data_IF_175936283978
#
_entry.id   IF_175936283978
#
_cell.length_a   1.000
_cell.length_b   1.000
_cell.length_c   1.000
_cell.angle_alpha   90.00
_cell.angle_beta   90.00
_cell.angle_gamma   90.00
#
_symmetry.space_group_name_H-M   'P 1'
#
loop_
_entity.id
_entity.type
_entity.pdbx_description
1 polymer ?
#
# COMPACT_ATOMS: atom_id res chain seq x y z
N UNK A 1 -0.40 13.13 -21.76
CA UNK A 1 0.12 11.70 -21.16
C UNK A 1 -0.53 11.03 -22.22
N UNK A 2 0.36 9.74 -22.67
CA UNK A 2 -0.15 8.28 -23.27
C UNK A 2 0.63 7.56 -22.90
N UNK A 3 -0.34 6.00 -22.77
CA UNK A 3 0.46 4.67 -22.59
C UNK A 3 -0.59 3.75 -22.76
N UNK A 4 0.64 2.46 -22.88
CA UNK A 4 0.05 0.97 -22.96
C UNK A 4 0.41 0.19 -22.74
N UNK A 5 -0.46 -0.52 -21.88
CA UNK A 5 0.02 -1.59 -20.45
C UNK A 5 -0.80 -3.21 -20.49
N UNK A 6 -0.12 -3.80 -20.21
CA UNK A 6 -1.16 -5.57 -19.87
C UNK A 6 -1.81 -5.22 -18.51
N UNK A 7 -3.82 -5.86 -19.17
CA UNK A 7 -4.76 -5.32 -18.72
C UNK A 7 -4.64 -5.48 -16.75
N UNK A 8 -3.89 -6.71 -16.72
CA UNK A 8 -4.04 -7.83 -15.45
C UNK A 8 -2.52 -6.74 -14.67
N UNK A 9 -1.61 -6.09 -15.19
CA UNK A 9 -0.69 -5.68 -14.67
C UNK A 9 -1.01 -4.09 -13.71
N UNK A 10 -2.31 -3.53 -14.84
CA UNK A 10 -2.49 -2.40 -14.15
C UNK A 10 -3.73 -2.88 -13.38
N UNK A 11 -4.49 -3.62 -13.57
CA UNK A 11 -5.66 -4.39 -12.78
C UNK A 11 -5.69 -4.34 -11.41
N UNK A 12 -4.00 -4.79 -11.11
CA UNK A 12 -3.48 -5.57 -9.53
C UNK A 12 -2.96 -3.70 -9.30
N UNK A 13 -2.08 -3.26 -9.56
CA UNK A 13 -1.62 -2.09 -9.14
C UNK A 13 -2.90 -0.71 -8.90
N UNK A 14 -3.75 -0.75 -9.45
CA UNK A 14 -5.04 0.03 -9.24
C UNK A 14 -6.03 -0.56 -8.04
N UNK A 15 -6.18 -1.90 -8.53
CA UNK A 15 -6.93 -2.36 -6.99
C UNK A 15 -5.86 -2.50 -5.84
N UNK A 16 -4.67 -2.13 -5.58
CA UNK A 16 -4.31 -1.83 -4.26
C UNK A 16 -4.11 -0.62 -3.95
N UNK A 17 -4.12 0.19 -4.96
CA UNK A 17 -4.59 2.07 -5.24
C UNK A 17 -6.03 2.36 -4.43
N UNK A 18 -6.86 1.27 -5.30
CA UNK A 18 -8.36 1.55 -4.93
C UNK A 18 -8.84 1.52 -3.23
N UNK A 19 -7.95 0.40 -2.54
CA UNK A 19 -8.47 0.19 -1.08
C UNK A 19 -6.92 1.38 -0.37
N UNK A 20 -6.40 1.77 -1.05
CA UNK A 20 -5.48 2.67 0.11
C UNK A 20 -6.11 4.00 0.01
N UNK A 21 -7.14 4.34 -1.26
CA UNK A 21 -7.56 5.87 -1.11
C UNK A 21 -8.44 6.45 -0.42
N UNK A 22 -8.66 7.05 -0.17
CA UNK A 22 -9.82 7.79 1.11
C UNK A 22 -11.18 7.57 0.45
N UNK A 23 -12.01 6.62 1.30
CA UNK A 23 -13.39 7.07 0.93
C UNK A 23 -14.31 7.84 1.50
N UNK A 24 -13.80 8.50 2.96
CA UNK A 24 -14.33 9.61 3.42
C UNK A 24 -14.10 10.71 3.33
N UNK A 25 -13.21 11.77 2.57
CA UNK A 25 -12.94 12.55 2.72
C UNK A 25 -13.07 13.90 1.34
N UNK A 26 -14.54 14.46 1.77
CA UNK A 26 -14.62 15.55 0.99
C UNK A 26 -14.19 16.43 1.05
N UNK A 27 -13.05 16.66 2.16
CA UNK A 27 -12.30 17.86 1.76
C UNK A 27 -11.40 18.40 0.93
N UNK A 28 -10.71 17.02 0.62
CA UNK A 28 -9.64 16.82 -0.13
C UNK A 28 -10.08 15.38 -1.41
N UNK A 29 -10.86 15.76 -2.27
CA UNK A 29 -11.09 15.10 -3.18
C UNK A 29 -9.91 13.99 -3.97
N UNK A 30 -8.82 15.12 -3.81
CA UNK A 30 -7.60 14.27 -5.03
C UNK A 30 -7.39 12.97 -4.00
N UNK A 31 -7.51 12.67 -2.42
CA UNK A 31 -7.09 11.53 -1.67
C UNK A 31 -7.87 10.11 -2.56
N UNK A 32 -9.27 10.49 -3.09
CA UNK A 32 -9.49 9.85 -3.79
C UNK A 32 -9.21 9.11 -4.67
N UNK A 33 -8.47 9.47 -5.33
CA UNK A 33 -7.82 9.63 -6.70
C UNK A 33 -6.29 8.38 -6.75
N UNK A 34 -5.87 8.23 -7.61
CA UNK A 34 -5.20 7.65 -7.92
C UNK A 34 -4.16 8.81 -9.07
N UNK A 35 -2.44 8.93 -8.60
CA UNK A 35 -1.98 9.45 -9.20
C UNK A 35 -1.11 8.78 -10.14
N UNK A 36 -0.96 9.15 -11.35
CA UNK A 36 -0.82 8.45 -12.50
C UNK A 36 0.39 9.25 -13.50
N UNK A 37 1.67 9.39 -13.55
CA UNK A 37 2.98 9.78 -14.23
C UNK A 37 3.79 8.72 -14.92
N UNK A 38 3.66 9.20 -16.24
CA UNK A 38 4.39 8.54 -17.16
C UNK A 38 5.36 9.31 -17.69
N UNK A 39 6.70 8.60 -17.70
CA UNK A 39 7.94 8.99 -18.08
C UNK A 39 9.19 8.60 -18.97
N UNK A 40 9.14 8.34 -20.24
CA UNK A 40 9.36 7.18 -20.85
C UNK A 40 8.23 5.86 -21.17
N UNK A 41 9.19 4.78 -21.00
CA UNK A 41 8.44 3.77 -20.53
C UNK A 41 8.49 3.54 -19.11
N UNK A 42 8.10 3.90 -17.90
CA UNK A 42 8.31 4.22 -16.90
C UNK A 42 6.38 4.31 -16.43
N UNK A 43 5.95 3.87 -15.36
CA UNK A 43 4.56 4.04 -14.91
C UNK A 43 4.85 4.53 -13.60
N UNK A 44 4.42 5.63 -13.19
CA UNK A 44 4.48 5.41 -11.56
C UNK A 44 2.88 6.11 -11.03
N UNK A 45 2.58 4.40 -10.33
CA UNK A 45 1.01 4.79 -9.89
C UNK A 45 1.30 5.01 -8.48
N UNK A 46 0.51 5.96 -7.46
CA UNK A 46 0.80 6.64 -6.20
C UNK A 46 -0.44 6.89 -5.92
N UNK A 47 -1.06 6.30 -4.82
CA UNK A 47 -1.98 7.10 -3.69
C UNK A 47 -2.01 6.93 -2.19
N UNK A 48 -2.79 7.60 -1.85
CA UNK A 48 -2.29 7.86 -0.45
C UNK A 48 -3.73 8.52 0.30
N UNK A 49 -3.89 7.93 1.52
CA UNK A 49 -4.74 8.48 2.56
C UNK A 49 -4.23 9.62 3.68
N UNK A 50 -3.20 9.85 3.22
CA UNK A 50 -2.04 10.56 4.23
C UNK A 50 -1.34 9.54 4.89
N UNK A 51 -1.92 8.62 5.83
CA UNK A 51 -1.68 7.82 6.89
C UNK A 51 -1.07 6.68 6.32
N UNK A 52 -1.36 6.36 5.17
CA UNK A 52 -1.36 5.00 4.34
C UNK A 52 -0.68 5.41 3.17
N UNK A 53 0.17 5.31 2.13
CA UNK A 53 0.40 5.21 1.02
C UNK A 53 1.02 3.70 0.21
N UNK A 54 0.74 3.90 -1.30
CA UNK A 54 1.21 2.58 -1.75
C UNK A 54 1.54 3.29 -3.13
N UNK A 55 2.40 2.71 -3.31
CA UNK A 55 2.98 3.01 -5.00
C UNK A 55 3.68 2.23 -5.58
N UNK A 56 3.58 2.27 -7.04
CA UNK A 56 4.35 1.01 -8.14
C UNK A 56 4.86 1.69 -9.20
N UNK A 57 5.92 0.99 -9.87
CA UNK A 57 6.66 1.16 -10.45
C UNK A 57 6.44 0.26 -11.56
N UNK A 58 5.86 0.55 -12.37
CA UNK A 58 5.81 -0.52 -13.97
C UNK A 58 6.06 -0.18 -14.95
N UNK A 59 6.85 -0.95 -15.67
CA UNK A 59 7.06 -0.93 -17.45
C UNK A 59 5.85 -1.01 -18.02
N UNK A 60 5.75 0.08 -19.08
CA UNK A 60 4.70 0.11 -19.61
C UNK A 60 5.12 0.83 -21.56
N UNK A 61 4.36 0.92 -22.39
CA UNK A 61 4.69 1.21 -23.90
C UNK A 61 4.67 2.60 -23.66
N UNK A 62 5.49 3.38 -23.42
CA UNK A 62 5.11 5.06 -22.94
C UNK A 62 4.98 5.35 -24.53
N UNK A 63 4.15 6.38 -24.85
CA UNK A 63 4.14 6.99 -26.19
C UNK A 63 3.87 8.82 -26.00
N UNK A 64 3.67 8.98 -25.05
CA UNK A 64 3.87 10.65 -24.62
C UNK A 64 3.57 10.84 -22.66
N UNK A 65 5.11 11.56 -22.24
CA UNK A 65 4.71 11.53 -20.57
C UNK A 65 3.62 12.84 -20.32
N UNK A 66 3.61 12.50 -18.96
CA UNK A 66 3.01 13.81 -18.28
C UNK A 66 2.13 12.98 -17.04
N UNK A 67 1.44 14.04 -16.09
CA UNK A 67 0.60 13.61 -14.85
C UNK A 67 -0.77 13.48 -15.03
N UNK A 68 -1.65 13.04 -14.28
CA UNK A 68 -3.25 12.71 -14.11
C UNK A 68 -3.17 12.48 -12.65
N UNK A 69 -4.41 12.98 -12.18
CA UNK A 69 -4.90 12.23 -11.07
C UNK A 69 -6.06 11.86 -11.48
N UNK A 70 -6.88 10.40 -10.67
CA UNK A 70 -7.79 10.22 -11.46
C UNK A 70 -8.96 9.25 -10.41
N UNK A 71 -10.59 9.26 -10.42
CA UNK A 71 -10.35 8.15 -9.61
C UNK A 71 -10.12 6.74 -8.94
N UNK A 72 -9.50 6.48 -8.34
CA UNK A 72 -8.81 4.97 -7.90
C UNK A 72 -9.68 4.16 -8.13
N UNK A 73 -11.11 4.03 -7.47
CA UNK A 73 -11.89 3.40 -7.94
C UNK A 73 -12.83 3.02 -9.36
N UNK A 74 -13.03 4.24 -9.79
CA UNK A 74 -13.01 4.18 -11.17
C UNK A 74 -12.14 3.79 -12.26
N UNK A 75 -11.17 4.33 -11.80
CA UNK A 75 -10.13 3.47 -12.80
C UNK A 75 -10.04 1.65 -12.53
N UNK A 76 -9.82 1.53 -11.45
CA UNK A 76 -9.83 -0.10 -11.07
C UNK A 76 -10.84 -0.69 -11.85
N UNK A 77 -12.08 -0.64 -11.45
CA UNK A 77 -13.68 -0.99 -12.18
C UNK A 77 -13.64 -0.80 -13.54
N UNK A 78 -13.23 -0.19 -14.10
CA UNK A 78 -12.95 0.07 -15.58
C UNK A 78 -12.09 -0.94 -16.26
N UNK A 79 -10.85 -0.97 -15.46
CA UNK A 79 -9.99 -1.77 -16.03
C UNK A 79 -10.33 -3.58 -15.72
N UNK A 80 -10.93 -3.43 -14.49
CA UNK A 80 -11.07 -4.79 -14.15
C UNK A 80 -12.02 -5.47 -15.00
N UNK A 81 -13.39 -4.87 -16.43
CA UNK A 81 -14.31 -4.83 -16.60
C UNK A 81 -13.48 -5.62 -18.08
N UNK A 82 -12.84 -4.58 -18.54
CA UNK A 82 -12.27 -4.64 -19.60
C UNK A 82 -11.86 -6.20 -20.12
N UNK A 83 -11.91 -7.23 -21.23
CA UNK A 83 -11.48 -8.02 -21.69
C UNK A 83 -9.92 -7.58 -21.53
N UNK A 84 -9.33 -9.28 -21.30
CA UNK A 84 -7.93 -9.49 -21.41
C UNK A 84 -6.99 -8.46 -22.59
N UNK A 85 -5.60 -8.32 -21.92
CA UNK A 85 -5.00 -7.75 -23.39
C UNK A 85 -4.52 -6.44 -22.79
N UNK A 86 -4.03 -5.43 -24.21
CA UNK A 86 -3.36 -4.38 -23.76
C UNK A 86 -4.51 -3.06 -23.62
N UNK A 87 -4.29 -2.97 -22.25
CA UNK A 87 -4.96 -1.56 -22.36
C UNK A 87 -4.56 0.14 -22.70
N UNK A 88 -4.87 1.00 -23.39
CA UNK A 88 -4.40 2.06 -23.72
C UNK A 88 -5.43 3.46 -22.96
N UNK A 89 -4.25 3.87 -21.91
CA UNK A 89 -4.72 5.23 -21.51
C UNK A 89 -4.13 5.99 -22.10
N UNK A 90 -5.04 7.43 -22.07
CA UNK A 90 -4.92 8.48 -22.81
C UNK A 90 -5.81 9.65 -22.11
N UNK A 91 -4.74 10.91 -21.82
CA UNK A 91 -5.96 11.90 -21.07
C UNK A 91 -5.87 13.18 -22.69
N UNK A 92 -6.92 13.72 -22.14
CA UNK A 92 -7.55 14.80 -23.46
C UNK A 92 -8.64 15.84 -22.64
N UNK A 93 -7.77 16.52 -21.93
CA UNK A 93 -8.15 17.59 -21.65
C UNK A 93 -7.96 17.20 -20.28
N UNK A 94 -9.20 17.58 -19.61
CA UNK A 94 -9.68 16.97 -17.81
C UNK A 94 -10.18 15.73 -18.02
N UNK A 95 -9.92 15.03 -18.77
CA UNK A 95 -10.51 13.42 -18.72
C UNK A 95 -9.41 12.44 -19.16
N UNK A 96 -9.65 11.39 -18.55
CA UNK A 96 -8.63 9.81 -18.45
C UNK A 96 -9.71 9.15 -20.06
N UNK A 97 -9.17 9.27 -20.77
CA UNK A 97 -9.71 7.88 -21.78
C UNK A 97 -8.86 6.96 -21.43
N UNK A 98 -9.65 5.35 -21.29
CA UNK A 98 -9.14 4.29 -21.32
C UNK A 98 -9.56 3.23 -22.09
N UNK A 99 -8.88 2.62 -23.01
CA UNK A 99 -9.75 1.90 -23.79
C UNK A 99 -9.21 0.53 -24.44
N UNK A 100 -9.39 -0.42 -24.35
CA UNK A 100 -9.13 -2.11 -25.08
C UNK A 100 -10.29 -2.42 -26.30
N UNK A 101 -9.34 -3.32 -27.03
CA UNK A 101 -10.67 -3.45 -28.07
C UNK A 101 -11.74 -2.44 -28.65
N UNK A 102 -12.72 -2.84 -28.86
CA UNK A 102 -14.23 -1.78 -28.67
C UNK A 102 -14.83 -0.84 -27.96
N UNK A 103 -14.24 -1.37 -26.32
CA UNK A 103 -14.45 -0.97 -25.68
C UNK A 103 -13.89 0.35 -24.93
N UNK A 104 -14.63 1.36 -24.72
CA UNK A 104 -13.74 3.31 -24.21
C UNK A 104 -14.45 3.77 -23.03
N UNK A 105 -13.86 4.12 -22.55
CA UNK A 105 -14.34 4.67 -20.94
C UNK A 105 -13.44 6.29 -20.76
N UNK A 106 -14.72 7.14 -20.06
CA UNK A 106 -13.75 8.12 -19.88
C UNK A 106 -14.07 8.58 -18.35
N UNK A 107 -12.98 9.46 -17.62
CA UNK A 107 -12.96 9.42 -16.16
C UNK A 107 -12.46 10.81 -16.62
N UNK A 108 -13.31 11.70 -15.20
CA UNK A 108 -12.92 13.36 -14.92
C UNK A 108 -11.30 12.76 -14.23
N UNK A 109 -10.80 13.88 -14.48
CA UNK A 109 -9.69 14.00 -13.43
C UNK A 109 -9.83 14.93 -12.24
N UNK A 110 -8.84 14.87 -11.26
CA UNK A 110 -8.69 15.72 -10.32
C UNK A 110 -7.70 16.87 -10.41
N UNK A 111 -7.24 17.95 -9.88
CA UNK A 111 -5.92 18.63 -9.82
C UNK A 111 -4.66 18.11 -9.54
N UNK A 112 -3.71 17.70 -10.38
CA UNK A 112 -2.88 16.98 -10.28
C UNK A 112 -1.81 17.65 -8.94
N UNK A 113 -1.91 19.27 -8.17
CA UNK A 113 -0.86 20.01 -7.62
C UNK A 113 -1.83 19.59 -6.33
N UNK A 114 -2.94 19.19 -6.65
CA UNK A 114 -3.59 18.75 -5.27
C UNK A 114 -3.30 17.31 -4.13
N UNK A 115 -3.13 16.69 -5.25
CA UNK A 115 -2.27 15.58 -4.49
C UNK A 115 -0.90 15.30 -3.85
N UNK A 116 -1.39 15.08 -2.47
CA UNK A 116 0.01 15.34 -1.47
C UNK A 116 1.10 14.76 -2.03
N UNK A 117 2.54 15.05 -1.13
CA UNK A 117 3.50 14.40 -1.67
C UNK A 117 3.61 13.18 -0.69
N UNK A 118 3.74 12.09 -1.23
CA UNK A 118 4.28 10.94 -0.37
C UNK A 118 5.28 10.79 0.26
N UNK A 119 5.06 10.89 1.57
CA UNK A 119 6.88 10.80 2.17
C UNK A 119 6.80 8.79 2.18
N UNK A 120 8.03 8.89 2.25
CA UNK A 120 8.84 7.14 2.56
C UNK A 120 9.52 7.46 3.51
N UNK A 121 10.06 5.94 4.72
CA UNK A 121 11.18 5.81 5.28
C UNK A 121 12.30 6.15 4.92
N UNK A 122 12.90 7.00 5.30
CA UNK A 122 14.90 6.79 5.09
C UNK A 122 15.65 6.40 5.50
N UNK A 123 15.76 4.54 5.68
CA UNK A 123 16.88 4.37 6.00
C UNK A 123 17.53 3.22 5.34
N UNK A 124 19.31 2.31 5.87
CA UNK A 124 18.95 1.13 4.88
C UNK A 124 17.49 0.22 5.56
N UNK A 125 17.33 -0.33 3.76
CA UNK A 125 16.39 -1.66 4.63
C UNK A 125 16.89 -2.66 4.83
N UNK A 126 16.17 -3.92 5.64
CA UNK A 126 16.52 -4.98 6.22
C UNK A 126 15.15 -6.02 5.13
N UNK A 127 15.79 -6.52 4.78
CA UNK A 127 15.46 -8.18 4.15
C UNK A 127 14.72 -8.82 4.77
N UNK A 128 13.71 -9.13 4.47
CA UNK A 128 12.80 -10.46 4.85
C UNK A 128 11.96 -11.53 3.54
N UNK A 129 12.27 -13.09 4.31
CA UNK A 129 11.45 -13.58 3.85
C UNK A 129 9.63 -13.35 3.25
N UNK A 130 9.68 -12.96 1.99
CA UNK A 130 8.37 -12.78 2.10
C UNK A 130 7.67 -13.22 2.67
N UNK A 131 7.43 -14.73 2.01
CA UNK A 131 6.36 -16.00 2.55
C UNK A 131 5.88 -16.22 3.98
N UNK A 132 7.63 -15.99 4.72
CA UNK A 132 7.18 -16.56 6.20
C UNK A 132 7.03 -14.63 6.87
N UNK A 133 6.79 -13.92 6.33
CA UNK A 133 6.42 -12.51 7.16
C UNK A 133 4.84 -12.73 6.81
N UNK A 134 4.44 -13.08 5.49
CA UNK A 134 2.89 -12.95 5.14
C UNK A 134 2.30 -13.87 6.08
N UNK A 135 3.16 -15.06 6.28
CA UNK A 135 2.44 -16.38 6.77
C UNK A 135 2.31 -15.97 8.83
N UNK A 136 3.22 -14.94 9.28
CA UNK A 136 2.78 -14.56 10.29
C UNK A 136 1.66 -13.74 10.49
N UNK A 137 2.06 -12.53 9.80
CA UNK A 137 1.29 -11.34 9.55
C UNK A 137 -0.75 -12.30 8.98
N UNK A 138 -1.10 -13.00 8.82
CA UNK A 138 -1.56 -13.53 8.54
C UNK A 138 -2.43 -14.24 9.55
N UNK A 139 -1.68 -14.74 10.48
CA UNK A 139 -1.60 -15.21 12.06
C UNK A 139 -2.52 -14.35 12.86
N UNK A 140 -1.82 -13.14 13.06
CA UNK A 140 -1.97 -12.13 13.84
C UNK A 140 -2.50 -10.67 13.89
N UNK A 141 -2.91 -10.63 12.49
CA UNK A 141 -3.49 -9.15 12.00
C UNK A 141 -4.77 -9.31 12.11
N UNK A 142 -5.44 -10.29 11.70
CA UNK A 142 -6.98 -10.81 12.38
C UNK A 142 -7.27 -10.46 13.50
N UNK A 143 -6.52 -10.58 14.65
CA UNK A 143 -6.44 -10.04 16.26
C UNK A 143 -6.42 -8.44 16.82
N UNK A 144 -6.24 -7.97 15.83
CA UNK A 144 -6.04 -6.30 15.96
C UNK A 144 -7.94 -6.04 15.82
N UNK A 145 -7.76 -5.00 17.27
CA UNK A 145 -9.34 -4.12 16.76
C UNK A 145 -9.15 -3.06 15.40
N UNK A 146 -10.95 -3.53 14.86
CA UNK A 146 -11.37 -2.49 14.29
C UNK A 146 -11.74 -0.84 14.90
N UNK A 147 -11.82 -0.67 16.20
CA UNK A 147 -12.82 -0.20 16.90
C UNK A 147 -11.53 1.42 17.19
N UNK A 148 -11.27 2.49 16.59
CA UNK A 148 -10.99 3.18 16.23
C UNK A 148 -10.75 4.62 17.81
N UNK A 149 -11.74 3.99 18.74
CA UNK A 149 -11.71 4.54 20.21
C UNK A 149 -10.63 3.90 20.60
N UNK A 150 -10.18 2.60 20.34
CA UNK A 150 -9.18 2.09 21.12
C UNK A 150 -7.94 2.40 20.16
N UNK A 151 -7.32 3.28 19.75
CA UNK A 151 -6.21 3.18 18.84
C UNK A 151 -5.28 2.46 19.14
N UNK A 152 -4.65 2.13 20.41
CA UNK A 152 -3.74 0.99 20.73
C UNK A 152 -4.22 -0.42 20.24
N UNK A 153 -5.22 -0.89 20.06
CA UNK A 153 -5.74 -1.77 19.13
C UNK A 153 -5.47 -2.05 18.01
N UNK A 154 -5.89 -1.32 17.23
CA UNK A 154 -5.44 -1.36 16.23
C UNK A 154 -4.92 -1.55 15.08
N UNK A 155 -3.70 -2.00 16.21
CA UNK A 155 -2.02 -2.05 15.48
C UNK A 155 -1.94 -3.25 15.99
N UNK A 156 -0.96 -4.05 15.09
CA UNK A 156 0.18 -5.13 15.54
C UNK A 156 1.49 -4.03 15.76
N UNK A 157 1.57 -5.01 17.37
CA UNK A 157 2.91 -5.00 17.81
C UNK A 157 4.00 -5.49 17.27
N UNK A 158 5.14 -4.51 16.90
CA UNK A 158 6.37 -5.46 16.12
C UNK A 158 7.45 -5.16 17.46
N UNK A 159 7.97 -6.51 17.42
CA UNK A 159 9.18 -6.12 19.13
C UNK A 159 10.36 -6.98 18.61
N UNK A 160 11.64 -6.58 18.92
CA UNK A 160 12.64 -7.05 18.78
C UNK A 160 12.70 -7.90 19.96
N UNK A 161 13.12 -9.15 19.85
CA UNK A 161 13.42 -10.28 21.25
C UNK A 161 14.62 -10.61 20.69
N UNK A 162 15.22 -11.27 21.85
CA UNK A 162 16.49 -11.81 21.94
C UNK A 162 16.92 -12.93 20.69
N UNK A 163 15.38 -13.43 20.48
CA UNK A 163 15.54 -14.75 19.75
C UNK A 163 15.06 -14.28 18.15
N UNK A 164 14.80 -13.04 17.79
CA UNK A 164 14.31 -12.51 16.64
C UNK A 164 12.90 -11.83 16.73
N UNK A 165 12.07 -11.65 16.11
CA UNK A 165 10.58 -10.44 16.08
C UNK A 165 9.93 -11.24 16.70
N UNK A 166 8.96 -10.52 17.49
CA UNK A 166 7.74 -10.80 17.54
C UNK A 166 6.68 -10.13 17.22
N UNK A 167 5.40 -10.61 16.90
CA UNK A 167 4.22 -9.96 16.72
C UNK A 167 3.69 -10.50 17.86
N UNK A 168 2.67 -9.25 17.80
CA UNK A 168 1.19 -9.33 18.49
C UNK A 168 0.57 -8.44 18.02
N UNK A 169 -1.33 -8.76 18.30
CA UNK A 169 -2.43 -8.14 18.05
C UNK A 169 -3.44 -8.71 18.89
N UNK A 170 -4.02 -7.65 19.80
CA UNK A 170 -5.49 -7.66 20.23
C UNK A 170 -6.39 -7.24 20.14
N UNK A 171 -7.25 -7.20 20.48
CA UNK A 171 -8.59 -6.94 20.32
C UNK A 171 -9.48 -6.75 21.97
N UNK A 172 -8.95 -7.18 23.13
CA UNK A 172 -9.05 -7.57 24.45
C UNK A 172 -9.89 -8.51 24.57
N UNK A 173 -10.25 -9.11 23.69
CA UNK A 173 -11.39 -10.80 23.67
C UNK A 173 -10.22 -11.94 23.21
N UNK A 174 -9.36 -11.94 22.18
CA UNK A 174 -8.58 -12.86 21.95
C UNK A 174 -6.85 -12.06 21.85
N UNK A 175 -6.12 -12.63 22.11
CA UNK A 175 -4.83 -12.28 21.94
C UNK A 175 -4.09 -13.42 20.57
N UNK A 176 -3.30 -12.48 19.51
CA UNK A 176 -2.26 -13.76 18.95
C UNK A 176 -0.72 -13.22 18.88
N UNK A 177 0.06 -13.96 19.27
CA UNK A 177 1.51 -13.53 19.59
C UNK A 177 2.22 -14.40 17.82
N UNK A 178 2.96 -14.20 17.55
CA UNK A 178 4.07 -14.56 16.47
C UNK A 178 5.31 -14.40 16.38
N UNK A 179 5.92 -15.61 16.76
CA UNK A 179 7.41 -15.09 17.18
C UNK A 179 8.29 -15.71 15.61
N UNK A 180 9.21 -14.88 15.06
CA UNK A 180 10.06 -15.04 14.17
C UNK A 180 11.68 -15.55 14.58
N UNK A 181 11.77 -16.31 14.87
CA UNK A 181 12.81 -16.46 15.32
C UNK A 181 14.39 -16.31 13.98
N UNK A 182 15.44 -15.68 14.35
CA UNK A 182 16.08 -15.40 13.87
C UNK A 182 16.11 -13.74 12.39
N UNK A 183 14.73 -13.55 12.98
CA UNK A 183 14.38 -12.44 11.92
C UNK A 183 15.36 -11.10 13.02
N UNK A 184 16.64 -10.07 12.65
CA UNK A 184 16.60 -9.39 13.09
C UNK A 184 16.11 -7.68 12.17
N UNK A 185 15.15 -7.91 12.42
CA UNK A 185 14.42 -6.63 11.41
C UNK A 185 14.34 -5.19 12.13
N UNK A 186 14.30 -5.31 13.58
CA UNK A 186 14.37 -4.05 14.53
C UNK A 186 15.77 -4.18 15.25
N UNK A 187 16.00 -3.09 15.36
CA UNK A 187 17.06 -2.67 16.74
C UNK A 187 16.79 -3.53 17.78
N UNK A 188 17.84 -4.08 18.76
CA UNK A 188 17.83 -4.41 19.71
C UNK A 188 16.98 -3.69 20.89
N UNK A 189 15.48 -4.37 21.55
CA UNK A 189 14.88 -3.65 22.28
C UNK A 189 14.41 -2.80 21.87
N UNK A 190 13.92 -2.59 20.01
CA UNK A 190 13.36 -1.73 19.48
C UNK A 190 11.93 -2.38 19.51
N UNK A 191 10.68 -1.51 19.32
CA UNK A 191 9.17 -1.42 19.56
C UNK A 191 8.65 -0.94 18.62
N UNK A 192 7.74 -1.05 17.77
CA UNK A 192 6.78 -0.52 16.87
C UNK A 192 5.59 -0.89 16.57
N UNK A 193 4.66 0.00 16.66
CA UNK A 193 3.04 -0.46 16.37
C UNK A 193 2.88 -0.25 14.78
N UNK A 194 2.34 -0.93 14.22
CA UNK A 194 2.01 -0.95 12.81
C UNK A 194 0.35 -0.90 12.45
N UNK A 195 -0.33 0.15 12.00
CA UNK A 195 -1.60 -0.14 12.05
C UNK A 195 -2.22 -1.19 11.20
N UNK A 196 -3.19 -2.25 11.45
CA UNK A 196 -3.18 -3.50 11.53
C UNK A 196 -3.84 -3.19 9.43
N UNK A 197 -4.41 -1.99 9.60
CA UNK A 197 -5.20 -2.04 7.87
C UNK A 197 -3.76 -2.21 6.86
N UNK A 198 -2.54 -1.22 6.88
CA UNK A 198 -1.29 -1.73 6.49
C UNK A 198 -1.00 -2.96 6.52
N UNK A 199 -0.85 -3.71 7.15
CA UNK A 199 -0.23 -4.68 7.49
C UNK A 199 -1.00 -5.53 6.39
N UNK A 200 -2.61 -5.78 6.83
CA UNK A 200 -3.63 -6.11 5.57
C UNK A 200 -3.37 -5.95 4.03
N UNK A 201 -2.82 -4.96 4.01
CA UNK A 201 -2.83 -4.05 2.30
C UNK A 201 -1.31 -5.14 2.13
N UNK A 202 -0.16 -4.99 3.07
CA UNK A 202 0.56 -5.66 2.89
C UNK A 202 0.94 -6.96 2.72
N UNK A 203 0.15 -8.00 3.13
CA UNK A 203 -0.22 -9.38 3.08
C UNK A 203 -0.62 -9.64 2.06
N UNK A 204 -1.56 -8.77 1.05
CA UNK A 204 -1.76 -8.51 -0.23
C UNK A 204 -0.62 -8.69 -0.82
N UNK A 205 0.40 -7.61 -1.23
CA UNK A 205 1.37 -7.53 -1.78
C UNK A 205 2.23 -8.52 -1.41
N UNK A 206 2.75 -9.09 -0.30
CA UNK A 206 4.00 -10.10 0.05
C UNK A 206 2.93 -11.35 -0.61
N UNK A 207 1.99 -11.77 -1.40
CA UNK A 207 1.48 -13.33 -2.08
C UNK A 207 2.28 -12.70 -3.57
N UNK A 208 2.78 -12.06 -3.95
CA UNK A 208 3.76 -11.91 -5.36
C UNK A 208 4.44 -11.73 -5.44
N UNK A 209 5.66 -11.49 -4.09
CA UNK A 209 6.94 -11.87 -3.61
C UNK A 209 7.55 -12.68 -3.18
N UNK A 210 8.73 -12.73 -3.52
CA UNK A 210 10.13 -14.07 -3.17
C UNK A 210 10.48 -12.93 -1.70
N UNK A 211 10.98 -12.21 -2.39
CA UNK A 211 11.74 -10.89 -1.10
C UNK A 211 10.64 -9.84 -0.75
N UNK A 212 10.83 -9.20 0.73
CA UNK A 212 10.44 -7.97 0.73
C UNK A 212 11.20 -7.18 1.74
N UNK A 213 11.61 -6.27 1.42
CA UNK A 213 12.51 -4.91 2.28
C UNK A 213 11.55 -4.02 3.39
N UNK A 214 12.02 -4.17 4.26
CA UNK A 214 11.44 -2.73 5.63
C UNK A 214 12.50 -2.01 5.90
N UNK A 215 11.75 -0.54 5.66
CA UNK A 215 13.00 0.38 6.05
C UNK A 215 11.77 1.19 7.25
N UNK A 216 12.43 1.21 8.36
CA UNK A 216 11.42 2.42 9.42
C UNK A 216 12.72 3.57 9.83
N UNK A 217 12.22 4.48 9.91
CA UNK A 217 12.48 6.17 10.25
C UNK A 217 11.55 7.29 10.37
N UNK A 218 12.14 7.38 11.66
CA UNK A 218 11.28 8.45 12.36
C UNK A 218 9.81 7.98 12.78
N UNK A 219 8.51 8.91 12.13
CA UNK A 219 7.28 7.86 12.49
C UNK A 219 6.61 6.61 11.57
N UNK A 220 7.56 6.75 10.31
CA UNK A 220 7.00 5.67 9.42
C UNK A 220 7.74 4.50 9.20
N UNK A 221 6.93 3.70 8.61
CA UNK A 221 7.33 2.03 7.80
C UNK A 221 7.77 2.32 6.33
N UNK A 222 8.38 1.91 5.85
CA UNK A 222 8.21 1.81 4.65
C UNK A 222 8.59 0.06 3.81
N UNK A 223 7.21 -0.77 3.08
CA UNK A 223 7.71 -1.75 2.73
C UNK A 223 8.00 -2.19 1.48
N UNK A 224 8.88 -2.73 0.66
CA UNK A 224 9.34 -3.09 -0.40
C UNK A 224 8.75 -4.25 -0.72
N UNK A 225 8.03 -4.31 -1.99
CA UNK A 225 7.58 -5.94 -2.72
C UNK A 225 7.61 -6.03 -4.15
N UNK A 226 8.48 -6.45 -4.54
CA UNK A 226 8.62 -6.42 -6.27
C UNK A 226 8.76 -4.64 -6.39
N UNK A 227 7.80 -4.80 -7.36
CA UNK A 227 7.00 -3.33 -8.15
C UNK A 227 6.65 -2.32 -7.23
N UNK A 228 6.18 -3.09 -5.78
CA UNK A 228 5.30 -1.94 -4.92
C UNK A 228 6.10 -1.59 -3.90
N UNK A 229 5.73 -0.05 -3.19
CA UNK A 229 6.14 -0.04 -2.73
C UNK A 229 5.11 0.41 -1.54
N UNK A 230 4.83 0.18 0.05
CA UNK A 230 3.49 0.75 0.72
C UNK A 230 4.32 1.53 1.80
N UNK A 231 3.99 2.12 1.92
CA UNK A 231 4.22 3.30 3.63
C UNK A 231 3.18 3.53 4.18
N UNK A 232 3.72 3.96 5.65
CA UNK A 232 2.62 3.77 6.52
C UNK A 232 3.17 4.73 7.28
N UNK A 233 2.04 5.56 8.43
CA UNK A 233 2.83 6.19 9.58
C UNK A 233 2.65 5.12 10.70
N UNK A 234 3.70 5.19 11.72
CA UNK A 234 3.47 4.41 13.05
C UNK A 234 2.40 4.60 13.78
N UNK A 235 2.18 4.02 14.76
CA UNK A 235 1.15 4.50 15.62
C UNK A 235 2.12 4.70 17.26
N UNK A 236 1.89 6.00 17.28
CA UNK A 236 2.81 6.67 18.30
C UNK A 236 2.31 6.29 19.79
N UNK A 237 2.07 5.56 20.02
CA UNK A 237 1.33 4.75 21.44
C UNK A 237 1.82 3.47 22.16
N UNK A 238 1.90 3.21 23.21
CA UNK A 238 1.93 2.45 24.07
C UNK A 238 0.61 0.81 23.88
N UNK A 239 1.84 0.36 23.52
CA UNK A 239 0.89 -1.40 23.55
C UNK A 239 0.74 -1.40 24.65
N UNK A 240 -0.37 -2.20 24.85
CA UNK A 240 -0.86 -2.99 26.41
C UNK A 240 0.10 -4.08 26.52
N UNK A 241 -0.05 -3.94 27.68
CA UNK A 241 0.81 -5.11 28.51
C UNK A 241 0.39 -6.61 27.98
N UNK A 242 0.63 -7.26 27.50
CA UNK A 242 -0.16 -8.41 26.77
C UNK A 242 1.40 -9.55 27.73
N UNK A 243 2.48 -9.62 28.29
CA UNK A 243 2.24 -10.31 28.68
C UNK A 243 1.76 -10.90 30.78
N UNK A 244 1.01 -10.04 30.48
CA UNK A 244 0.25 -9.92 31.95
C UNK A 244 -1.18 -10.93 31.71
N UNK A 245 -1.49 -11.23 30.71
CA UNK A 245 -2.56 -11.77 30.21
C UNK A 245 -2.61 -13.36 30.04
#
# INVERSE_FOLDING_TARGET
MKFRVEREVLAEALGAAARVASTRNNAMPALSGVRIEVTGDKLLLSCTDNDLSVQFVLNVGGQEDGVVVASAKLMSDIVRSMSEGKVTVETTGETVSISSGRAQFTVPTFAATDFPNIVQASAPPVTLAASVFADALRQVVRAASSDMQRLALTGVLMAAEPEGLRLVATDSYRLAVRDLPGSNILGHGEKVVIPSRALNELQRLLASGEEASLCLAGDRATFTVGQATLSTSLLQIEFPNYRQL
#
